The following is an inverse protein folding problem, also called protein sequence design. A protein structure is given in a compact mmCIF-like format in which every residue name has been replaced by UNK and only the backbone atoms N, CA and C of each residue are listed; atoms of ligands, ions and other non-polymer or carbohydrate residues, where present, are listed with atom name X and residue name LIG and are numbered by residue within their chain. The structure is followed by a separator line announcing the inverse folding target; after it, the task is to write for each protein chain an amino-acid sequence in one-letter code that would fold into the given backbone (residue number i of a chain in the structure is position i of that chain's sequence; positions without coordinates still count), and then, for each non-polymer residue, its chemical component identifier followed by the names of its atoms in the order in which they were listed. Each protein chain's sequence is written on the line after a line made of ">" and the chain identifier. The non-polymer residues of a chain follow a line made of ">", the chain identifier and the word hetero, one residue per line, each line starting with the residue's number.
data_IF_378424134243
#
_entry.id   IF_378424134243
#
_cell.length_a   1.000
_cell.length_b   1.000
_cell.length_c   1.000
_cell.angle_alpha   90.00
_cell.angle_beta   90.00
_cell.angle_gamma   90.00
#
_symmetry.space_group_name_H-M   'P 1'
#
loop_
_entity.id
_entity.type
_entity.pdbx_description
1 polymer ?
#
# COMPACT_ATOMS: atom_id res chain seq x y z
N UNK A 1 7.00 1.40 18.38
CA UNK A 1 8.07 -0.06 19.01
C UNK A 1 9.26 -0.57 18.16
N UNK A 2 10.41 -0.81 18.27
CA UNK A 2 11.20 -1.05 17.24
C UNK A 2 10.76 -2.75 17.06
N UNK A 3 10.89 -2.71 15.58
CA UNK A 3 10.40 -4.10 14.79
C UNK A 3 11.34 -5.61 15.35
N UNK A 4 12.21 -5.26 16.02
CA UNK A 4 13.02 -6.31 16.47
C UNK A 4 12.37 -6.96 17.37
N UNK A 5 11.69 -6.34 18.23
CA UNK A 5 11.10 -6.54 19.70
C UNK A 5 9.93 -7.67 18.66
N UNK A 6 9.49 -7.65 17.74
CA UNK A 6 8.09 -8.39 16.61
C UNK A 6 8.31 -9.72 16.42
N UNK A 7 7.71 -10.37 16.62
CA UNK A 7 7.47 -11.66 15.73
C UNK A 7 8.48 -12.01 14.03
N UNK A 8 8.59 -12.34 13.68
CA UNK A 8 9.05 -12.33 12.05
C UNK A 8 10.13 -11.02 12.01
N UNK A 9 10.45 -10.49 12.69
CA UNK A 9 11.38 -9.39 13.13
C UNK A 9 11.99 -9.26 11.16
N UNK A 10 12.40 -9.90 10.57
CA UNK A 10 13.38 -10.02 9.55
C UNK A 10 12.85 -10.11 8.02
N UNK A 11 11.58 -10.56 8.44
CA UNK A 11 10.15 -10.94 7.24
C UNK A 11 9.73 -9.43 7.26
N UNK A 12 9.28 -8.78 8.56
CA UNK A 12 9.06 -7.51 8.47
C UNK A 12 9.93 -6.40 8.00
N UNK A 13 10.99 -6.81 8.48
CA UNK A 13 12.28 -5.68 7.47
C UNK A 13 12.10 -5.70 5.98
N UNK A 14 12.17 -6.62 5.34
CA UNK A 14 12.19 -6.86 4.27
C UNK A 14 11.16 -6.66 3.17
N UNK A 15 10.34 -6.91 3.91
CA UNK A 15 8.47 -6.35 3.47
C UNK A 15 8.49 -5.07 3.48
N UNK A 16 8.60 -4.36 4.86
CA UNK A 16 8.95 -2.88 4.84
C UNK A 16 9.50 -2.31 3.75
N UNK A 17 10.81 -2.58 3.81
CA UNK A 17 11.77 -2.18 2.41
C UNK A 17 10.97 -2.33 1.19
N UNK A 18 10.94 -3.44 0.87
CA UNK A 18 10.10 -3.37 -0.75
C UNK A 18 8.80 -2.59 -0.53
N UNK A 19 8.07 -2.74 0.19
CA UNK A 19 6.54 -1.55 -0.21
C UNK A 19 7.32 -0.44 0.28
N UNK A 20 7.84 0.00 1.26
CA UNK A 20 8.37 1.50 0.89
C UNK A 20 8.97 2.11 -0.21
N UNK A 21 9.75 1.04 -0.96
CA UNK A 21 10.41 1.32 -2.11
C UNK A 21 9.31 1.48 -3.70
N UNK A 22 8.54 0.66 -3.35
CA UNK A 22 7.17 0.19 -4.43
C UNK A 22 6.86 1.54 -4.67
N UNK A 23 6.17 1.89 -3.33
CA UNK A 23 5.24 3.44 -2.90
C UNK A 23 6.40 4.71 -3.11
N UNK A 24 7.57 4.94 -2.76
CA UNK A 24 8.60 5.92 -3.63
C UNK A 24 8.34 5.62 -4.83
N UNK A 25 8.88 4.64 -5.56
CA UNK A 25 8.47 4.41 -6.95
C UNK A 25 7.25 5.43 -7.43
N UNK A 26 6.17 4.53 -6.96
CA UNK A 26 4.81 5.02 -8.03
C UNK A 26 4.55 6.16 -7.67
N UNK A 27 4.66 7.05 -5.91
CA UNK A 27 4.84 8.27 -5.82
C UNK A 27 5.46 9.39 -6.51
N UNK A 28 6.73 9.04 -6.82
CA UNK A 28 7.56 9.97 -7.94
C UNK A 28 6.84 10.11 -9.09
N UNK A 29 6.16 8.80 -9.77
CA UNK A 29 5.71 8.62 -10.85
C UNK A 29 4.37 9.64 -11.44
N UNK A 30 3.68 9.07 -10.09
CA UNK A 30 2.46 10.00 -10.14
C UNK A 30 2.45 11.57 -10.05
N UNK A 31 3.72 12.22 -8.88
CA UNK A 31 3.63 13.48 -8.98
C UNK A 31 4.45 13.87 -10.19
N UNK A 32 5.39 13.14 -11.14
CA UNK A 32 5.94 13.69 -12.02
C UNK A 32 5.46 13.45 -13.44
N UNK A 33 4.50 12.83 -13.54
CA UNK A 33 3.57 12.23 -15.14
C UNK A 33 2.14 11.55 -14.59
N UNK A 34 1.88 12.91 -14.36
CA UNK A 34 -0.30 12.65 -13.83
C UNK A 34 -1.03 11.91 -14.60
N UNK A 35 -0.46 12.37 -15.79
CA UNK A 35 -1.72 12.53 -17.02
C UNK A 35 -1.96 11.38 -16.90
N UNK A 36 -1.21 10.15 -17.51
CA UNK A 36 -1.16 8.82 -17.96
C UNK A 36 -2.79 8.26 -17.16
N UNK A 37 -2.34 8.80 -15.78
CA UNK A 37 -3.80 8.12 -14.77
C UNK A 37 -4.56 9.12 -14.85
N UNK A 38 -5.12 9.56 -15.78
CA UNK A 38 -6.32 10.87 -15.44
C UNK A 38 -7.44 9.93 -16.16
N UNK A 39 -7.48 8.91 -17.32
CA UNK A 39 -8.65 8.18 -17.53
C UNK A 39 -8.62 7.52 -16.79
N UNK A 40 -7.89 6.74 -16.24
CA UNK A 40 -8.50 5.78 -15.07
C UNK A 40 -9.76 5.94 -13.53
N UNK A 41 -9.40 7.69 -13.62
CA UNK A 41 -9.91 8.32 -12.13
C UNK A 41 -11.69 8.49 -12.67
N UNK A 42 -12.15 7.84 -11.60
CA UNK A 42 -13.69 7.73 -11.64
C UNK A 42 -14.51 9.53 -12.21
N UNK A 43 -15.50 9.55 -13.02
CA UNK A 43 -15.88 10.82 -13.32
C UNK A 43 -16.42 11.58 -12.47
N UNK A 44 -16.84 10.97 -11.05
CA UNK A 44 -17.01 11.80 -9.76
C UNK A 44 -15.89 12.60 -8.91
N UNK A 45 -14.95 11.99 -9.07
CA UNK A 45 -13.54 12.80 -8.26
C UNK A 45 -13.84 14.06 -8.95
N UNK A 46 -14.25 15.27 -7.91
CA UNK A 46 -13.30 16.81 -8.70
C UNK A 46 -11.86 16.76 -8.87
N UNK A 47 -11.22 17.42 -10.00
CA UNK A 47 -9.95 17.79 -9.92
C UNK A 47 -9.10 17.04 -10.31
N UNK A 48 -9.18 15.99 -11.04
CA UNK A 48 -8.83 14.86 -11.18
C UNK A 48 -6.99 14.52 -10.93
N UNK A 49 -6.63 15.59 -12.13
CA UNK A 49 -5.31 15.65 -11.94
C UNK A 49 -4.56 16.53 -10.66
N UNK A 50 -4.99 16.65 -10.07
CA UNK A 50 -4.86 17.23 -8.13
C UNK A 50 -4.79 15.97 -7.51
N UNK A 51 -5.83 15.23 -7.47
CA UNK A 51 -5.76 13.98 -6.88
C UNK A 51 -4.85 12.99 -7.37
N UNK A 52 -4.42 13.14 -8.40
CA UNK A 52 -3.29 11.73 -9.00
C UNK A 52 -2.30 12.77 -7.85
N UNK A 53 -2.14 14.12 -8.17
CA UNK A 53 -0.69 14.80 -7.77
C UNK A 53 -0.35 14.15 -6.25
N UNK A 54 -1.51 14.69 -5.41
CA UNK A 54 -1.66 14.20 -3.96
C UNK A 54 -1.67 12.81 -3.37
N UNK A 55 -2.14 11.89 -4.33
CA UNK A 55 -1.87 10.96 -3.93
C UNK A 55 -0.63 10.47 -4.63
N UNK A 56 0.30 10.78 -5.28
CA UNK A 56 1.29 10.13 -4.87
C UNK A 56 2.31 11.32 -3.84
N UNK A 57 1.84 12.45 -3.49
CA UNK A 57 2.24 12.88 -2.60
C UNK A 57 2.28 12.12 -0.80
N UNK A 58 0.68 11.54 -1.06
CA UNK A 58 0.67 10.84 0.46
C UNK A 58 1.31 9.38 0.35
N UNK A 59 2.38 9.08 -1.15
CA UNK A 59 3.01 7.67 -1.10
C UNK A 59 3.55 7.97 -0.88
N UNK A 60 4.81 9.02 -1.30
CA UNK A 60 6.31 9.38 -0.53
C UNK A 60 5.90 9.74 0.94
N UNK A 61 5.18 9.87 0.85
CA UNK A 61 5.23 10.44 2.49
C UNK A 61 5.22 9.10 3.25
N UNK A 62 4.38 8.18 2.78
CA UNK A 62 3.80 6.54 3.69
C UNK A 62 4.76 6.13 3.44
N UNK A 63 5.58 6.29 2.78
CA UNK A 63 7.17 5.37 2.01
C UNK A 63 7.88 5.75 3.20
N UNK A 64 7.97 7.30 3.20
CA UNK A 64 9.35 7.86 4.28
C UNK A 64 8.74 7.36 5.60
N UNK A 65 7.50 7.39 6.06
CA UNK A 65 6.66 7.44 6.98
C UNK A 65 7.07 5.72 8.04
N UNK A 66 7.03 4.77 6.58
CA UNK A 66 7.05 3.17 6.78
C UNK A 66 8.85 3.07 8.08
N UNK A 67 9.86 3.87 7.00
CA UNK A 67 11.08 3.55 7.66
C UNK A 67 11.27 4.41 8.95
N UNK A 68 10.85 5.45 8.84
CA UNK A 68 10.68 6.21 10.37
C UNK A 68 10.06 5.61 11.21
N UNK A 69 10.94 5.04 12.57
CA UNK A 69 10.46 3.92 13.58
C UNK A 69 8.72 4.72 14.16
N UNK A 70 9.06 6.25 14.36
CA UNK A 70 8.26 7.12 15.14
C UNK A 70 7.13 7.09 14.74
N UNK A 71 7.08 6.92 13.24
CA UNK A 71 5.79 7.03 12.12
C UNK A 71 5.34 6.02 11.82
N UNK A 72 6.29 4.71 12.18
CA UNK A 72 5.61 3.83 10.58
C UNK A 72 4.35 3.15 11.45
N UNK A 73 3.50 2.85 12.24
CA UNK A 73 2.58 2.75 12.83
C UNK A 73 1.12 3.28 12.03
N UNK A 74 1.76 4.44 11.97
CA UNK A 74 0.84 5.96 11.51
C UNK A 74 0.79 5.51 9.91
N UNK A 75 1.96 5.61 9.17
CA UNK A 75 1.94 5.13 7.96
C UNK A 75 2.01 4.03 7.64
N UNK A 76 1.59 2.75 8.47
CA UNK A 76 0.96 1.52 7.62
C UNK A 76 -0.14 1.78 7.70
N UNK A 77 -1.12 2.56 8.88
CA UNK A 77 -2.42 2.42 8.64
C UNK A 77 -3.40 3.21 7.27
N UNK A 78 -2.27 4.72 7.51
CA UNK A 78 -2.49 5.39 6.08
C UNK A 78 -2.69 4.80 4.93
N UNK A 79 -1.40 3.94 4.89
CA UNK A 79 -1.48 3.13 3.46
C UNK A 79 -2.41 2.20 3.27
N UNK A 80 -2.88 1.49 4.20
CA UNK A 80 -3.85 0.60 3.81
C UNK A 80 -5.10 0.99 3.69
N UNK A 81 -5.55 2.56 4.37
CA UNK A 81 -6.81 3.32 3.93
C UNK A 81 -6.06 3.82 2.54
N UNK A 82 -5.28 4.67 2.46
CA UNK A 82 -4.75 4.69 0.88
C UNK A 82 -5.22 3.66 0.06
N UNK A 83 -5.03 1.78 0.00
CA UNK A 83 -4.86 1.40 -0.81
C UNK A 83 -6.53 1.21 -1.09
N UNK A 84 -7.53 1.23 0.22
CA UNK A 84 -9.06 0.98 0.01
C UNK A 84 -9.26 2.19 -0.81
N UNK A 85 -8.84 3.52 -0.84
CA UNK A 85 -9.19 4.69 -1.29
C UNK A 85 -8.95 4.46 -3.17
N UNK A 86 -7.73 3.80 -3.44
CA UNK A 86 -7.83 4.12 -4.87
C UNK A 86 -8.36 2.41 -5.62
N UNK A 87 -9.34 1.60 -4.82
CA UNK A 87 -9.72 0.30 -5.64
C UNK A 87 -10.47 1.01 -6.31
N UNK A 88 -11.35 2.28 -6.25
CA UNK A 88 -12.24 2.59 -7.43
C UNK A 88 -11.65 3.21 -8.63
N UNK A 89 -10.35 3.53 -8.72
CA UNK A 89 -9.83 3.54 -9.95
C UNK A 89 -9.24 2.18 -10.44
N UNK A 90 -8.83 1.35 -9.53
CA UNK A 90 -8.35 0.58 -10.05
C UNK A 90 -9.53 -0.66 -10.69
N UNK A 91 -10.73 -0.49 -10.02
CA UNK A 91 -12.29 -1.03 -10.40
C UNK A 91 -12.26 -0.51 -12.35
N UNK A 92 -12.20 0.61 -11.99
CA UNK A 92 -12.38 1.51 -13.47
C UNK A 92 -11.48 1.22 -14.34
N UNK A 93 -10.29 1.03 -14.26
CA UNK A 93 -9.26 0.43 -15.25
C UNK A 93 -9.51 -0.66 -15.67
N UNK A 94 -9.96 -1.63 -15.20
CA UNK A 94 -10.22 -3.20 -15.17
C UNK A 94 -11.27 -3.27 -16.54
N UNK A 95 -12.39 -2.68 -15.11
CA UNK A 95 -13.81 -2.89 -16.39
C UNK A 95 -14.52 -2.08 -16.95
N UNK A 96 -13.53 -0.89 -17.62
CA UNK A 96 -14.23 0.05 -18.48
C UNK A 96 -12.90 0.00 -19.60
N UNK A 97 -12.07 -0.95 -19.86
CA UNK A 97 -11.02 -1.60 -20.82
C UNK A 97 -10.29 -0.28 -20.73
N UNK A 98 -9.94 0.58 -20.15
CA UNK A 98 -9.14 2.11 -20.09
C UNK A 98 -7.80 1.79 -20.56
N UNK A 99 -7.49 2.14 -22.01
CA UNK A 99 -5.80 1.85 -22.32
C UNK A 99 -5.32 3.21 -21.30
N UNK A 100 -4.46 2.68 -20.80
CA UNK A 100 -3.00 3.67 -20.00
C UNK A 100 -1.82 3.10 -20.82
N UNK A 101 -0.93 4.01 -21.35
CA UNK A 101 0.34 4.11 -21.96
C UNK A 101 1.18 3.07 -20.82
N UNK A 102 2.19 2.25 -21.60
CA UNK A 102 2.59 1.75 -20.86
C UNK A 102 2.29 0.68 -20.16
N UNK A 103 0.95 0.43 -19.77
CA UNK A 103 0.21 -0.70 -19.21
C UNK A 103 -0.40 -1.63 -19.94
N UNK A 104 -0.45 -3.00 -19.48
CA UNK A 104 -1.17 -3.93 -19.87
C UNK A 104 -2.93 -3.57 -19.72
N UNK A 105 -3.38 -4.08 -20.60
CA UNK A 105 -5.14 -3.87 -20.84
C UNK A 105 -5.77 -5.25 -20.64
N UNK A 106 -4.96 -6.22 -20.42
CA UNK A 106 -5.61 -7.77 -20.01
C UNK A 106 -6.00 -8.29 -18.67
N UNK A 107 -7.10 -8.82 -18.67
CA UNK A 107 -7.48 -9.46 -17.20
C UNK A 107 -6.60 -10.46 -16.97
N UNK A 108 -5.50 -11.04 -17.61
CA UNK A 108 -4.05 -11.43 -16.69
C UNK A 108 -3.48 -10.65 -16.14
N UNK A 109 -3.35 -8.93 -16.35
CA UNK A 109 -3.00 -7.93 -15.46
C UNK A 109 -3.82 -7.53 -14.86
N UNK A 110 -5.16 -7.25 -14.89
CA UNK A 110 -6.30 -6.60 -14.23
C UNK A 110 -6.64 -7.35 -12.88
N UNK A 111 -7.18 -9.17 -13.45
CA UNK A 111 -7.23 -9.68 -12.52
C UNK A 111 -6.28 -10.09 -11.14
N UNK A 112 -5.14 -10.36 -11.22
CA UNK A 112 -4.04 -10.55 -10.06
C UNK A 112 -3.90 -8.89 -9.44
N UNK A 113 -4.16 -7.75 -10.02
CA UNK A 113 -3.67 -6.92 -9.69
C UNK A 113 -4.91 -6.40 -8.54
N UNK A 114 -6.41 -6.57 -8.89
CA UNK A 114 -7.52 -6.70 -8.64
C UNK A 114 -7.45 -7.35 -6.74
N UNK A 115 -7.12 -8.76 -7.33
CA UNK A 115 -7.01 -9.70 -6.26
C UNK A 115 -5.83 -9.36 -5.45
N UNK A 116 -5.08 -8.46 -5.55
CA UNK A 116 -3.67 -8.05 -4.66
C UNK A 116 -3.79 -7.07 -3.76
N UNK A 117 -5.02 -6.27 -4.06
CA UNK A 117 -5.53 -4.91 -3.34
C UNK A 117 -5.81 -5.05 -1.72
N UNK A 118 -6.75 -6.02 -1.30
CA UNK A 118 -6.46 -6.88 0.13
C UNK A 118 -4.98 -7.51 0.53
N UNK A 119 -4.28 -7.52 -0.35
CA UNK A 119 -2.95 -8.29 0.24
C UNK A 119 -2.43 -6.87 0.46
N UNK A 120 -1.66 -5.80 0.01
CA UNK A 120 -1.30 -4.61 -0.27
C UNK A 120 -1.79 -3.70 1.62
N UNK A 121 -3.68 -4.33 1.63
CA UNK A 121 -3.48 -3.64 2.88
C UNK A 121 -3.07 -4.39 4.11
N UNK A 122 -3.35 -5.93 3.52
CA UNK A 122 -2.48 -6.56 4.85
C UNK A 122 -1.18 -6.39 5.12
N UNK A 123 -0.21 -6.15 4.18
CA UNK A 123 0.47 -5.72 3.78
C UNK A 123 1.23 -4.96 4.45
N UNK A 124 0.75 -3.39 4.49
CA UNK A 124 1.20 -2.25 5.03
C UNK A 124 1.05 -2.08 6.35
N UNK A 125 -0.17 -3.33 7.00
CA UNK A 125 -0.38 -3.22 8.48
C UNK A 125 0.62 -4.28 9.03
N UNK A 126 1.23 -4.80 8.47
CA UNK A 126 1.64 -6.51 8.89
C UNK A 126 3.35 -5.85 8.84
N UNK A 127 3.81 -5.16 7.73
CA UNK A 127 5.17 -4.73 8.33
C UNK A 127 5.47 -3.76 9.00
N UNK A 128 4.73 -2.98 9.46
CA UNK A 128 4.38 -1.56 10.10
C UNK A 128 4.50 -2.20 11.62
N UNK A 129 4.05 -3.81 11.76
CA UNK A 129 3.35 -3.37 13.04
C UNK A 129 2.55 -3.40 13.75
N UNK A 130 1.29 -3.20 12.55
CA UNK A 130 -0.18 -2.89 13.58
C UNK A 130 -0.82 -4.39 13.46
N UNK A 131 -0.46 -5.29 12.89
CA UNK A 131 -1.18 -6.81 13.38
C UNK A 131 0.09 -7.84 12.91
N UNK A 132 -0.27 -8.78 13.63
CA UNK A 132 0.40 -10.14 13.82
C UNK A 132 -0.05 -11.14 12.79
N UNK A 133 -1.66 -11.32 12.42
CA UNK A 133 -2.06 -12.02 11.78
C UNK A 133 -1.14 -12.43 10.57
N UNK A 134 -1.20 -13.43 9.88
CA UNK A 134 -1.74 -14.67 10.72
C UNK A 134 -0.54 -15.45 11.34
N UNK A 135 0.50 -14.70 11.58
CA UNK A 135 1.68 -15.23 12.24
C UNK A 135 1.85 -14.90 13.91
N UNK A 136 0.26 -15.09 14.40
CA UNK A 136 0.24 -14.95 15.95
C UNK A 136 0.96 -15.35 17.26
N UNK A 137 2.32 -15.05 17.59
CA UNK A 137 2.82 -15.69 18.54
C UNK A 137 1.85 -16.01 19.53
N UNK A 138 2.07 -17.36 20.02
CA UNK A 138 1.27 -18.13 21.04
C UNK A 138 1.89 -17.22 22.41
N UNK A 139 1.22 -15.78 22.83
CA UNK A 139 1.70 -14.98 24.21
C UNK A 139 0.56 -15.89 25.20
N UNK A 140 1.29 -17.18 25.65
CA UNK A 140 0.21 -18.04 26.48
C UNK A 140 0.84 -19.25 27.57
N UNK A 141 2.08 -19.29 27.24
CA UNK A 141 2.68 -20.36 28.51
C UNK A 141 4.17 -19.55 28.86
N UNK A 142 3.50 -18.71 30.12
CA UNK A 142 4.28 -18.63 31.22
C UNK A 142 3.52 -19.73 32.49
N UNK A 143 4.63 -20.68 32.69
CA UNK A 143 4.52 -21.52 33.84
C UNK A 143 3.69 -20.78 34.66
N UNK A 144 2.67 -20.82 35.22
CA UNK A 144 2.30 -20.37 36.83
C UNK A 144 3.69 -20.63 38.13
N UNK A 145 4.35 -20.16 37.70
CA UNK A 145 6.13 -20.47 39.15
C UNK A 145 4.84 -20.45 40.65
N UNK A 146 4.28 -21.23 41.14
CA UNK A 146 4.08 -21.76 42.11
C UNK A 146 4.90 -21.58 43.32
#
# INVERSE_FOLDING_TARGET
>A
MPLDALPHATARRILLILMAAIYLVFGLIHVATPDPFLPIMPAWVPAPRLVVILTGVCEIAGAIGLVVPRTRWLAGVMLALYAVCVYPANLKHAFDHVAVPQLPSGWWYHGPRLLFQPVFVWWALFCAGVIDWPFRSRRGDRPATG
#
